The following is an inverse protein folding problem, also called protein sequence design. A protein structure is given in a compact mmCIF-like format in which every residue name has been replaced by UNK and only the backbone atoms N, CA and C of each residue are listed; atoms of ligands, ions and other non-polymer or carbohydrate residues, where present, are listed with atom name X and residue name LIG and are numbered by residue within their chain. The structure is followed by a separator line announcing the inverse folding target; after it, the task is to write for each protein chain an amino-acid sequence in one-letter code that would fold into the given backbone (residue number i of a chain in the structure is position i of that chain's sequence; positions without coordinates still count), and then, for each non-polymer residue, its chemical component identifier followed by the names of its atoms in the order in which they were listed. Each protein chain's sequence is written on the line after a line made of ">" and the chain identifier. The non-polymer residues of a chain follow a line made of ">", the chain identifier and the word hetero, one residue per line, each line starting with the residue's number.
data_IF_472372071534
#
_entry.id   IF_472372071534
#
_cell.length_a   1.000
_cell.length_b   1.000
_cell.length_c   1.000
_cell.angle_alpha   90.00
_cell.angle_beta   90.00
_cell.angle_gamma   90.00
#
_symmetry.space_group_name_H-M   'P 1'
#
loop_
_entity.id
_entity.type
_entity.pdbx_description
1 polymer ?
#
# COMPACT_ATOMS: atom_id res chain seq x y z
N UNK A 1 -26.89 51.99 -50.25
CA UNK A 1 -28.03 51.31 -50.21
C UNK A 1 -27.72 49.55 -50.40
N UNK A 2 -27.91 48.62 -49.07
CA UNK A 2 -27.89 47.28 -49.56
C UNK A 2 -28.92 46.76 -49.68
N UNK A 3 -28.95 46.12 -50.61
CA UNK A 3 -29.89 44.89 -51.03
C UNK A 3 -29.82 43.38 -50.43
N UNK A 4 -30.90 42.95 -49.37
CA UNK A 4 -31.34 41.67 -48.85
C UNK A 4 -31.66 40.71 -49.51
N UNK A 5 -30.38 39.77 -50.30
CA UNK A 5 -31.62 38.43 -51.36
C UNK A 5 -32.94 37.71 -50.43
N UNK A 6 -33.80 37.50 -50.55
CA UNK A 6 -35.15 36.79 -50.59
C UNK A 6 -34.47 35.19 -50.25
N UNK A 7 -34.55 34.37 -49.34
CA UNK A 7 -34.48 33.00 -49.09
C UNK A 7 -35.88 32.51 -49.45
N UNK A 8 -35.62 31.42 -50.50
CA UNK A 8 -36.64 30.65 -51.05
C UNK A 8 -36.67 28.99 -50.40
N UNK A 9 -38.06 29.30 -49.61
CA UNK A 9 -38.38 28.09 -48.67
C UNK A 9 -38.63 26.90 -49.72
N UNK A 10 -37.90 26.21 -49.88
CA UNK A 10 -37.99 24.88 -50.49
C UNK A 10 -37.39 23.58 -49.52
N UNK A 11 -38.01 23.17 -48.46
CA UNK A 11 -37.48 22.02 -47.69
C UNK A 11 -37.93 20.69 -48.32
N UNK A 12 -37.25 20.40 -49.27
CA UNK A 12 -37.33 19.12 -49.31
C UNK A 12 -36.09 18.35 -48.58
N UNK A 13 -36.17 17.41 -48.07
CA UNK A 13 -35.79 16.57 -46.98
C UNK A 13 -34.79 15.63 -48.12
N UNK A 14 -33.52 15.99 -48.18
CA UNK A 14 -32.46 15.22 -48.59
C UNK A 14 -32.78 14.00 -48.76
N UNK A 15 -32.78 13.09 -49.65
CA UNK A 15 -33.40 11.48 -49.63
C UNK A 15 -32.38 10.58 -48.75
N UNK A 16 -30.98 11.05 -48.57
CA UNK A 16 -29.78 10.34 -47.74
C UNK A 16 -30.47 10.77 -46.33
N UNK A 17 -31.36 11.41 -45.80
CA UNK A 17 -31.83 11.63 -44.40
C UNK A 17 -33.23 10.79 -44.04
N UNK A 18 -33.84 10.03 -44.80
CA UNK A 18 -35.21 9.27 -44.84
C UNK A 18 -34.84 8.35 -44.09
N UNK A 19 -33.61 8.20 -44.21
CA UNK A 19 -33.55 6.61 -43.41
C UNK A 19 -33.32 6.85 -41.71
N UNK A 20 -33.53 8.30 -41.30
CA UNK A 20 -33.29 8.76 -39.92
C UNK A 20 -34.56 9.34 -39.27
N UNK A 21 -36.05 9.18 -40.18
CA UNK A 21 -36.98 10.13 -39.52
C UNK A 21 -37.83 8.89 -39.29
N UNK A 22 -37.65 9.08 -38.07
CA UNK A 22 -38.84 7.71 -37.32
C UNK A 22 -40.27 7.99 -38.05
N UNK A 23 -40.64 7.35 -38.80
CA UNK A 23 -42.59 7.36 -39.05
C UNK A 23 -43.27 6.49 -37.89
N UNK A 24 -44.22 7.14 -37.69
CA UNK A 24 -44.65 6.53 -36.26
C UNK A 24 -45.40 5.22 -36.01
N UNK A 25 -44.42 3.89 -36.97
CA UNK A 25 -44.59 2.96 -36.63
C UNK A 25 -43.60 2.15 -34.95
N UNK A 26 -44.27 1.04 -34.58
CA UNK A 26 -43.70 0.42 -33.53
C UNK A 26 -42.19 0.37 -33.56
N UNK A 27 -41.57 0.33 -32.45
CA UNK A 27 -40.57 0.34 -31.81
C UNK A 27 -40.29 -1.00 -31.50
N UNK A 28 -39.23 -1.69 -32.27
CA UNK A 28 -38.61 -3.43 -32.31
C UNK A 28 -38.54 -3.66 -31.11
N UNK A 29 -38.56 -4.84 -30.69
CA UNK A 29 -38.84 -5.70 -29.27
C UNK A 29 -37.14 -5.65 -29.15
N UNK A 30 -37.07 -5.47 -27.45
CA UNK A 30 -35.68 -5.53 -26.63
C UNK A 30 -34.88 -7.04 -27.25
N UNK A 31 -34.47 -6.94 -27.73
CA UNK A 31 -33.60 -7.94 -27.52
C UNK A 31 -32.97 -8.37 -26.24
N UNK A 32 -32.93 -10.39 -25.72
CA UNK A 32 -33.59 -10.46 -24.34
C UNK A 32 -31.61 -9.78 -23.66
N UNK A 33 -31.35 -9.60 -22.62
CA UNK A 33 -30.21 -9.04 -22.54
C UNK A 33 -29.64 -10.16 -21.80
N UNK A 34 -28.16 -10.61 -22.63
CA UNK A 34 -27.49 -11.49 -22.49
C UNK A 34 -26.49 -11.67 -21.47
N UNK A 35 -26.83 -12.73 -20.34
CA UNK A 35 -26.54 -12.71 -18.86
C UNK A 35 -25.10 -12.86 -19.12
N UNK A 36 -24.34 -11.76 -18.74
CA UNK A 36 -23.05 -12.11 -18.76
C UNK A 36 -23.08 -12.95 -17.75
N UNK A 37 -21.83 -14.41 -17.93
CA UNK A 37 -21.71 -15.23 -16.76
C UNK A 37 -21.09 -14.29 -15.81
N UNK A 38 -21.38 -14.56 -14.92
CA UNK A 38 -21.25 -13.82 -13.51
C UNK A 38 -19.89 -14.52 -13.05
N UNK A 39 -18.89 -13.51 -13.44
CA UNK A 39 -17.19 -13.94 -12.65
C UNK A 39 -17.20 -15.06 -12.17
N UNK A 40 -16.20 -15.93 -13.02
CA UNK A 40 -16.07 -17.21 -12.74
C UNK A 40 -15.09 -16.96 -11.57
N UNK A 41 -14.95 -18.31 -10.34
CA UNK A 41 -14.60 -17.57 -8.63
C UNK A 41 -13.57 -17.54 -9.04
N UNK A 42 -12.17 -16.53 -8.49
CA UNK A 42 -11.36 -16.53 -8.84
C UNK A 42 -10.56 -17.22 -7.63
N UNK A 43 -10.21 -19.16 -8.31
CA UNK A 43 -9.40 -20.43 -7.60
C UNK A 43 -8.32 -19.27 -6.64
N UNK A 44 -8.31 -19.31 -5.59
CA UNK A 44 -7.60 -18.33 -4.59
C UNK A 44 -6.28 -19.36 -4.26
N UNK A 45 -5.39 -19.43 -4.96
CA UNK A 45 -4.03 -19.85 -4.97
C UNK A 45 -3.38 -20.71 -3.30
N UNK A 46 -3.60 -22.23 -3.85
CA UNK A 46 -3.64 -22.96 -2.63
C UNK A 46 -2.68 -22.58 -1.66
N UNK A 47 -1.88 -21.26 -2.00
CA UNK A 47 -0.74 -20.47 -0.83
C UNK A 47 -1.30 -19.25 -0.13
N UNK A 48 -2.15 -18.99 -0.67
CA UNK A 48 -3.19 -17.31 -0.35
C UNK A 48 -3.66 -17.51 0.87
N UNK A 49 -3.34 -15.94 1.98
CA UNK A 49 -3.07 -16.52 3.54
C UNK A 49 -5.22 -16.97 3.55
N UNK A 50 -5.81 -16.31 2.88
CA UNK A 50 -7.12 -16.93 2.90
C UNK A 50 -7.58 -18.36 2.99
N UNK A 51 -6.79 -19.11 1.83
CA UNK A 51 -6.98 -20.50 1.93
C UNK A 51 -6.56 -21.35 2.91
N UNK A 52 -5.16 -20.76 3.94
CA UNK A 52 -4.66 -21.19 4.71
C UNK A 52 -5.21 -21.30 5.85
N UNK A 53 -6.20 -20.05 6.18
CA UNK A 53 -6.99 -19.97 6.97
C UNK A 53 -8.33 -20.93 7.04
N UNK A 54 -9.01 -21.02 5.59
CA UNK A 54 -10.28 -22.10 6.06
C UNK A 54 -9.28 -23.64 5.75
N UNK A 55 -8.29 -23.87 5.81
CA UNK A 55 -7.71 -24.76 5.68
C UNK A 55 -7.72 -25.05 7.16
N UNK A 56 -6.99 -24.17 7.96
CA UNK A 56 -6.94 -24.27 9.42
C UNK A 56 -8.15 -24.50 10.14
N UNK A 57 -9.15 -23.79 9.65
CA UNK A 57 -10.74 -23.68 10.04
C UNK A 57 -11.51 -25.20 9.80
N UNK A 58 -10.99 -25.47 8.52
CA UNK A 58 -11.64 -27.42 8.16
C UNK A 58 -11.19 -28.00 9.02
N UNK A 59 -9.54 -28.27 9.15
CA UNK A 59 -9.04 -28.96 10.35
C UNK A 59 -9.17 -29.11 11.70
N UNK A 60 -9.76 -27.80 12.08
CA UNK A 60 -10.04 -27.45 13.43
C UNK A 60 -11.31 -28.00 13.62
N UNK A 61 -12.58 -27.71 12.87
CA UNK A 61 -13.92 -27.94 12.82
C UNK A 61 -14.13 -29.66 12.45
N UNK A 62 -12.94 -30.25 11.81
CA UNK A 62 -12.68 -31.76 12.03
C UNK A 62 -12.20 -32.75 13.17
N UNK A 63 -11.45 -31.64 13.78
CA UNK A 63 -11.01 -32.36 15.19
C UNK A 63 -11.78 -32.30 16.05
N UNK A 64 -12.84 -31.12 15.93
CA UNK A 64 -14.07 -30.64 16.87
C UNK A 64 -14.83 -31.80 16.78
N UNK A 65 -15.08 -32.21 15.62
CA UNK A 65 -16.00 -33.36 15.65
C UNK A 65 -16.33 -34.46 15.83
N UNK A 66 -14.91 -34.97 16.78
CA UNK A 66 -14.17 -35.92 15.84
C UNK A 66 -14.04 -36.99 16.88
N UNK A 67 -15.79 -37.32 17.33
CA UNK A 67 -15.95 -38.19 18.89
C UNK A 67 -15.35 -39.73 17.91
N UNK A 68 -15.52 -40.07 17.33
CA UNK A 68 -15.24 -41.37 16.61
C UNK A 68 -14.35 -41.40 15.55
N UNK A 69 -13.17 -40.51 15.31
CA UNK A 69 -11.97 -40.86 14.40
C UNK A 69 -11.01 -41.39 15.37
N UNK A 70 -10.23 -42.57 14.19
CA UNK A 70 -9.16 -43.11 14.54
C UNK A 70 -8.25 -42.11 15.21
N UNK A 71 -7.29 -42.30 16.11
CA UNK A 71 -6.08 -42.11 16.76
C UNK A 71 -5.13 -41.71 15.53
N UNK A 72 -5.13 -42.08 14.34
CA UNK A 72 -4.06 -42.04 13.61
C UNK A 72 -4.26 -40.82 12.60
N UNK A 73 -5.87 -41.15 12.62
CA UNK A 73 -6.17 -39.43 11.40
C UNK A 73 -5.85 -38.54 12.64
N UNK A 74 -6.07 -38.65 13.77
CA UNK A 74 -6.28 -37.17 15.15
C UNK A 74 -4.66 -36.76 15.24
N UNK A 75 -4.10 -37.27 15.10
CA UNK A 75 -2.26 -36.94 14.96
C UNK A 75 -2.11 -36.58 13.81
N UNK A 76 -2.35 -37.03 12.48
CA UNK A 76 -2.09 -36.50 11.40
C UNK A 76 -2.34 -35.25 11.15
N UNK A 77 -4.14 -34.49 11.65
CA UNK A 77 -4.78 -33.53 11.46
C UNK A 77 -4.12 -32.41 12.53
N UNK A 78 -3.90 -33.19 13.67
CA UNK A 78 -3.37 -32.21 14.70
C UNK A 78 -1.74 -31.82 14.14
N UNK A 79 -0.80 -32.87 13.55
CA UNK A 79 0.46 -32.18 12.55
C UNK A 79 0.12 -31.35 11.59
N UNK A 80 -1.02 -31.49 10.65
CA UNK A 80 -1.56 -30.53 9.71
C UNK A 80 -2.09 -29.42 10.46
N UNK A 81 -2.71 -29.44 11.41
CA UNK A 81 -2.68 -28.25 12.10
C UNK A 81 -1.66 -27.17 12.20
N UNK A 82 -0.54 -27.32 13.28
CA UNK A 82 0.41 -27.32 13.20
C UNK A 82 1.06 -26.52 11.99
N UNK A 83 1.31 -27.60 11.12
CA UNK A 83 2.14 -26.64 9.79
C UNK A 83 1.25 -25.48 9.36
N UNK A 84 -0.24 -25.50 9.08
CA UNK A 84 -1.07 -24.44 8.52
C UNK A 84 -0.79 -23.46 9.45
N UNK A 85 -0.44 -23.43 10.69
CA UNK A 85 -0.06 -22.01 11.65
C UNK A 85 0.95 -21.74 11.62
N UNK A 86 1.90 -22.61 11.48
CA UNK A 86 3.38 -21.90 10.90
C UNK A 86 3.46 -21.25 9.58
N UNK A 87 2.48 -22.07 8.53
CA UNK A 87 2.39 -21.22 6.83
C UNK A 87 1.52 -19.88 7.13
N UNK A 88 0.80 -19.74 8.16
CA UNK A 88 0.44 -18.54 8.25
C UNK A 88 0.74 -17.84 8.91
N UNK A 89 1.51 -18.00 10.02
CA UNK A 89 2.67 -17.04 10.39
C UNK A 89 4.09 -16.32 9.60
N UNK A 90 4.35 -17.69 8.84
CA UNK A 90 5.40 -16.67 8.05
C UNK A 90 4.60 -15.83 6.38
N UNK A 91 3.36 -16.21 6.01
CA UNK A 91 2.09 -15.55 5.09
C UNK A 91 2.26 -14.30 5.56
N UNK A 92 1.96 -14.19 6.90
CA UNK A 92 1.34 -13.25 7.45
C UNK A 92 2.52 -11.98 7.90
N UNK A 93 3.33 -12.69 8.60
CA UNK A 93 4.63 -11.85 8.62
C UNK A 93 5.59 -11.41 6.94
N UNK A 94 5.47 -12.05 6.05
CA UNK A 94 6.10 -11.29 4.82
C UNK A 94 4.77 -10.51 4.30
N UNK A 95 3.41 -10.21 4.29
CA UNK A 95 1.94 -9.24 4.26
C UNK A 95 2.79 -8.31 4.94
N UNK A 96 3.44 -8.34 6.40
CA UNK A 96 3.80 -7.25 7.14
C UNK A 96 4.87 -6.44 6.67
N UNK A 97 5.96 -7.23 6.39
CA UNK A 97 6.90 -7.02 5.62
C UNK A 97 6.96 -5.81 4.23
N UNK A 98 6.11 -6.39 3.31
CA UNK A 98 5.52 -5.40 2.14
C UNK A 98 4.81 -4.64 2.53
N UNK A 99 4.17 -4.24 3.85
CA UNK A 99 3.78 -3.46 4.17
C UNK A 99 4.71 -1.64 4.63
N UNK A 100 5.34 -2.78 5.40
CA UNK A 100 6.76 -2.02 6.12
C UNK A 100 7.67 -1.48 5.29
N UNK A 101 8.30 -2.04 3.88
CA UNK A 101 8.55 -1.64 2.75
C UNK A 101 7.74 -0.81 2.38
N UNK A 102 6.20 -0.72 2.12
CA UNK A 102 5.91 0.59 1.17
C UNK A 102 5.72 1.98 2.02
N UNK A 103 5.12 1.46 3.31
CA UNK A 103 5.39 2.79 4.46
C UNK A 103 6.41 3.62 4.83
N UNK A 104 7.78 2.56 4.65
CA UNK A 104 9.36 3.67 4.86
C UNK A 104 10.01 3.70 4.08
N UNK A 105 9.83 3.44 2.71
CA UNK A 105 10.40 3.46 1.44
C UNK A 105 10.53 4.62 0.99
N UNK A 106 9.76 5.87 1.12
CA UNK A 106 10.17 7.37 1.32
C UNK A 106 10.93 7.96 1.87
N UNK A 107 11.07 7.33 3.45
CA UNK A 107 11.92 7.99 4.24
C UNK A 107 13.33 7.53 4.10
N UNK A 108 12.98 6.08 4.30
CA UNK A 108 14.59 5.36 3.70
C UNK A 108 15.10 5.98 2.49
N UNK A 109 14.36 6.92 1.58
CA UNK A 109 15.32 6.83 0.43
C UNK A 109 15.61 8.07 0.54
N UNK A 110 14.80 9.05 1.13
CA UNK A 110 15.28 10.73 1.29
C UNK A 110 16.77 10.36 3.07
N UNK A 111 16.51 9.63 3.44
CA UNK A 111 17.98 9.65 4.52
C UNK A 111 18.78 8.56 3.68
N UNK A 112 19.08 7.59 2.77
CA UNK A 112 19.45 7.10 1.73
C UNK A 112 20.55 8.26 0.97
N UNK A 113 19.75 9.41 0.14
CA UNK A 113 20.38 10.20 -0.47
C UNK A 113 20.72 11.15 0.79
N UNK A 114 20.46 11.20 1.61
CA UNK A 114 20.95 12.30 2.54
C UNK A 114 22.18 11.93 3.27
N UNK A 115 22.25 10.55 3.66
CA UNK A 115 23.78 9.66 3.96
C UNK A 115 24.78 9.61 2.66
N UNK A 116 24.32 9.22 1.81
CA UNK A 116 25.28 9.38 0.35
C UNK A 116 25.61 10.69 -0.25
N UNK A 117 25.27 11.99 0.51
CA UNK A 117 25.62 12.98 -0.01
C UNK A 117 26.50 13.46 1.12
N UNK A 118 26.10 12.75 2.63
CA UNK A 118 27.55 13.20 3.38
C UNK A 118 28.75 12.36 3.37
N UNK A 119 28.70 11.21 2.67
CA UNK A 119 29.57 10.26 2.77
C UNK A 119 30.49 10.94 1.61
N UNK A 120 29.48 11.43 0.17
CA UNK A 120 30.26 12.08 -0.65
C UNK A 120 31.33 13.50 -0.15
N UNK A 121 30.79 14.19 0.48
CA UNK A 121 30.89 15.25 0.84
C UNK A 121 32.36 15.39 1.46
N UNK A 122 32.36 14.09 2.44
CA UNK A 122 33.66 14.07 3.64
C UNK A 122 34.37 13.58 2.90
N UNK A 123 34.61 12.50 1.88
CA UNK A 123 35.47 12.32 1.20
C UNK A 123 36.35 13.33 -0.02
N UNK A 124 35.54 13.84 -0.30
CA UNK A 124 35.78 15.29 -0.63
C UNK A 124 37.12 16.03 0.13
N UNK A 125 36.18 16.33 1.28
CA UNK A 125 36.99 17.17 2.44
C UNK A 125 38.70 16.19 2.71
N UNK A 126 38.27 15.21 2.82
CA UNK A 126 39.74 14.36 3.10
C UNK A 126 40.72 14.94 1.81
N UNK A 127 40.20 14.58 0.76
CA UNK A 127 40.85 14.86 -0.54
C UNK A 127 41.39 16.47 -0.47
N UNK A 128 40.91 17.50 0.01
CA UNK A 128 41.21 18.61 0.27
C UNK A 128 41.67 18.63 1.56
N UNK A 129 42.06 17.93 2.55
CA UNK A 129 42.59 18.43 3.66
C UNK A 129 44.06 18.23 3.64
N UNK A 130 45.16 19.24 3.73
CA UNK A 130 46.53 18.89 3.73
C UNK A 130 47.09 18.63 5.80
N UNK A 131 45.77 18.64 6.29
CA UNK A 131 46.51 18.44 8.13
C UNK A 131 46.02 17.23 8.81
N UNK A 132 46.88 16.30 9.09
CA UNK A 132 46.89 14.99 9.37
C UNK A 132 45.64 14.69 10.47
N UNK A 133 45.80 15.58 11.54
CA UNK A 133 44.35 16.09 12.81
C UNK A 133 43.08 15.96 12.07
N UNK A 134 42.78 16.80 11.21
CA UNK A 134 41.35 16.89 10.36
C UNK A 134 41.28 15.87 9.51
N UNK A 135 41.91 14.92 8.75
CA UNK A 135 42.27 13.92 7.89
C UNK A 135 42.08 12.72 9.39
N UNK A 136 42.04 12.69 10.15
CA UNK A 136 41.92 11.83 11.12
C UNK A 136 40.37 11.83 11.51
N UNK A 137 40.11 13.21 11.86
CA UNK A 137 38.41 13.70 12.50
C UNK A 137 37.55 13.62 10.96
N UNK A 138 38.36 13.97 9.81
CA UNK A 138 36.99 13.38 8.48
C UNK A 138 36.98 11.65 8.61
N UNK A 139 37.81 10.70 8.60
CA UNK A 139 38.12 9.79 9.11
C UNK A 139 36.62 9.09 9.81
N UNK A 140 36.95 9.52 11.04
CA UNK A 140 35.91 9.05 11.87
C UNK A 140 34.56 9.69 11.41
N UNK A 141 34.10 10.74 11.23
CA UNK A 141 32.88 11.06 10.14
C UNK A 141 32.58 10.37 9.32
N UNK A 142 33.76 10.00 8.34
CA UNK A 142 33.17 9.04 7.37
C UNK A 142 32.56 8.13 7.40
N UNK A 143 33.36 6.70 9.12
CA UNK A 143 33.29 5.91 9.27
C UNK A 143 31.07 5.70 9.52
N UNK A 144 31.51 7.49 10.28
CA UNK A 144 29.42 7.38 11.11
C UNK A 144 28.92 7.45 9.96
N UNK A 145 29.36 8.37 8.62
CA UNK A 145 28.15 8.45 7.59
C UNK A 145 28.38 7.30 6.79
N UNK A 146 29.30 6.39 6.75
CA UNK A 146 29.50 5.26 5.88
C UNK A 146 28.13 4.03 6.44
N UNK A 147 28.21 4.14 8.14
CA UNK A 147 27.28 2.66 9.05
C UNK A 147 25.60 3.50 8.91
N UNK A 148 25.50 5.08 8.72
CA UNK A 148 23.96 5.74 8.58
C UNK A 148 24.03 5.28 7.13
N UNK A 149 24.74 5.57 6.04
CA UNK A 149 24.15 5.07 4.82
C UNK A 149 23.94 3.12 4.25
N UNK A 150 24.61 2.44 5.42
CA UNK A 150 23.89 1.40 5.09
C UNK A 150 22.86 0.90 6.39
N UNK A 151 22.80 1.85 7.79
CA UNK A 151 21.67 1.51 8.12
C UNK A 151 20.35 1.71 7.69
N UNK A 152 20.60 3.02 6.28
CA UNK A 152 19.23 3.29 5.62
C UNK A 152 19.13 1.85 4.42
N UNK A 153 20.28 1.07 4.26
CA UNK A 153 20.16 -0.54 3.29
C UNK A 153 20.10 -1.23 3.71
N UNK A 154 20.33 -1.61 5.28
CA UNK A 154 20.23 -2.80 5.46
C UNK A 154 18.88 -2.73 6.89
N UNK A 155 18.66 -2.01 7.56
CA UNK A 155 17.41 -2.01 8.91
C UNK A 155 16.38 -3.06 7.75
N UNK A 156 16.15 -3.66 8.83
CA UNK A 156 14.93 -5.19 8.72
C UNK A 156 13.83 -4.89 8.11
N UNK A 157 13.36 -5.44 6.92
CA UNK A 157 12.61 -5.00 6.19
C UNK A 157 10.97 -5.11 6.74
N UNK A 158 10.90 -5.90 7.76
CA UNK A 158 9.72 -6.45 8.48
C UNK A 158 9.31 -5.48 10.27
N UNK A 159 10.47 -4.64 10.07
CA UNK A 159 10.42 -4.08 11.60
C UNK A 159 9.90 -2.37 11.27
N UNK A 160 9.95 -1.55 12.56
CA UNK A 160 9.77 -0.35 12.41
C UNK A 160 10.82 0.73 12.05
N UNK A 161 10.92 1.70 11.02
CA UNK A 161 12.42 2.70 10.67
C UNK A 161 12.30 3.13 11.52
N UNK A 162 13.51 3.67 12.30
CA UNK A 162 13.60 4.44 13.40
C UNK A 162 14.62 5.68 12.50
N UNK A 163 13.82 6.80 12.41
CA UNK A 163 14.71 7.95 11.41
C UNK A 163 15.88 8.32 11.84
N UNK A 164 17.27 8.12 10.99
CA UNK A 164 18.37 9.05 11.96
C UNK A 164 18.40 10.67 12.01
N UNK A 165 17.68 11.06 10.28
CA UNK A 165 17.94 12.50 10.29
C UNK A 165 16.43 13.06 10.29
N UNK A 166 15.73 12.89 11.82
CA UNK A 166 14.42 13.72 11.92
C UNK A 166 14.15 15.53 11.12
N UNK A 167 13.13 15.54 10.59
CA UNK A 167 13.11 16.72 10.11
C UNK A 167 12.76 17.69 11.81
N UNK A 168 13.46 18.86 11.51
CA UNK A 168 13.00 19.65 13.06
C UNK A 168 12.17 20.48 12.57
N UNK A 169 10.86 19.80 13.27
CA UNK A 169 9.98 20.49 12.74
C UNK A 169 9.80 21.74 13.86
N UNK A 170 9.06 22.89 13.32
CA UNK A 170 9.13 24.24 14.13
C UNK A 170 7.73 24.30 15.02
N UNK A 171 7.76 23.11 15.91
CA UNK A 171 6.80 22.87 16.57
C UNK A 171 7.11 22.98 18.10
N UNK A 172 7.13 23.73 19.25
CA UNK A 172 7.45 23.74 20.36
C UNK A 172 8.59 23.54 21.06
N UNK A 173 9.40 24.88 21.11
CA UNK A 173 10.48 25.23 22.18
C UNK A 173 9.87 24.61 23.18
N UNK A 174 10.84 23.56 24.12
CA UNK A 174 11.07 24.04 25.64
C UNK A 174 11.42 22.54 25.95
N UNK A 175 12.80 22.42 26.89
CA UNK A 175 13.78 21.91 27.57
C UNK A 175 13.88 20.58 27.38
N UNK A 176 14.52 19.47 26.36
CA UNK A 176 15.32 18.93 26.95
C UNK A 176 16.90 18.75 25.72
N UNK A 177 17.60 19.22 26.12
CA UNK A 177 19.41 18.78 25.32
C UNK A 177 19.12 19.14 23.57
N UNK A 178 19.11 20.33 22.85
CA UNK A 178 19.58 20.30 21.53
C UNK A 178 21.48 19.77 21.66
N UNK A 179 22.05 19.21 22.79
CA UNK A 179 23.06 18.72 22.59
C UNK A 179 23.59 17.61 23.38
N UNK A 180 22.30 16.70 23.42
CA UNK A 180 22.78 15.23 24.07
C UNK A 180 22.70 14.57 22.63
N UNK A 181 23.97 14.15 21.99
CA UNK A 181 24.00 13.09 20.75
C UNK A 181 22.96 12.17 20.77
N UNK A 182 21.69 12.36 20.20
CA UNK A 182 20.59 11.53 19.89
C UNK A 182 21.24 10.19 19.67
N UNK A 183 20.67 9.36 20.65
CA UNK A 183 21.69 7.74 20.87
C UNK A 183 21.23 7.05 19.61
N UNK A 184 22.10 6.69 18.95
CA UNK A 184 22.10 5.88 18.12
C UNK A 184 20.68 4.64 18.22
N UNK A 185 20.22 4.27 17.29
CA UNK A 185 18.87 3.23 17.55
C UNK A 185 20.21 1.86 17.60
N UNK A 186 19.33 1.01 18.59
CA UNK A 186 20.16 -0.12 18.86
C UNK A 186 20.33 -1.03 17.65
N UNK A 187 19.58 -1.04 16.49
CA UNK A 187 20.05 -1.53 15.04
C UNK A 187 20.89 -1.23 14.57
N UNK A 188 21.54 0.57 14.68
CA UNK A 188 22.75 1.36 14.18
C UNK A 188 23.39 0.52 14.46
N UNK A 189 24.35 0.20 16.07
CA UNK A 189 25.36 -0.64 16.14
C UNK A 189 25.56 -1.81 15.97
N UNK A 190 24.03 -2.48 15.87
CA UNK A 190 24.13 -4.43 15.12
C UNK A 190 24.49 -3.93 13.63
N UNK A 191 24.15 -2.63 13.22
CA UNK A 191 24.79 -3.02 11.77
C UNK A 191 26.47 -2.26 11.58
N UNK A 192 26.90 -1.61 12.58
CA UNK A 192 28.66 -1.24 12.52
C UNK A 192 29.01 -2.60 12.81
N UNK A 193 28.80 -3.19 13.87
CA UNK A 193 28.85 -5.16 13.75
C UNK A 193 28.91 -5.55 13.02
N UNK A 194 28.07 -5.63 11.98
CA UNK A 194 27.88 -6.39 10.88
C UNK A 194 28.20 -6.15 9.65
N UNK A 195 29.04 -5.02 9.66
CA UNK A 195 29.70 -4.12 8.55
C UNK A 195 30.76 -4.74 8.67
N UNK A 196 31.49 -4.93 9.79
CA UNK A 196 32.94 -5.49 10.18
C UNK A 196 32.86 -6.86 9.52
N UNK A 197 31.97 -7.36 10.18
CA UNK A 197 31.85 -9.04 10.30
C UNK A 197 31.18 -9.58 8.46
N UNK A 198 31.00 -8.37 7.96
CA UNK A 198 29.94 -8.74 6.31
C UNK A 198 28.61 -8.84 6.42
N UNK A 199 28.29 -9.20 7.65
CA UNK A 199 26.85 -10.40 7.51
C UNK A 199 25.73 -9.07 7.76
N UNK A 200 25.73 -8.10 6.62
CA UNK A 200 24.98 -7.10 7.31
C UNK A 200 23.23 -7.58 6.46
N UNK A 201 23.50 -8.48 5.08
CA UNK A 201 21.85 -9.24 4.77
C UNK A 201 21.24 -9.94 5.44
N UNK A 202 22.14 -10.51 6.78
CA UNK A 202 21.42 -11.70 8.09
C UNK A 202 20.38 -10.11 8.67
N UNK A 203 20.78 -9.28 8.65
CA UNK A 203 19.95 -8.04 9.26
C UNK A 203 18.78 -7.94 8.90
N UNK A 204 18.92 -7.03 7.25
CA UNK A 204 17.56 -7.07 6.69
C UNK A 204 16.89 -7.79 6.32
N UNK A 205 17.40 -9.27 6.21
CA UNK A 205 15.97 -10.67 6.05
C UNK A 205 16.04 -10.71 7.42
N UNK A 206 16.17 -10.34 8.43
CA UNK A 206 15.93 -11.18 9.97
C UNK A 206 14.05 -11.26 9.56
N UNK A 207 13.97 -12.29 10.24
CA UNK A 207 12.05 -12.92 10.16
C UNK A 207 11.86 -12.20 11.67
N UNK A 208 10.99 -11.40 11.56
CA UNK A 208 10.40 -10.60 13.03
C UNK A 208 9.62 -11.19 13.36
N UNK A 209 9.57 -12.48 14.09
CA UNK A 209 8.97 -13.11 14.97
C UNK A 209 8.52 -12.73 16.12
N UNK A 210 8.03 -11.32 16.12
CA UNK A 210 7.16 -10.75 17.14
C UNK A 210 5.95 -11.39 17.55
N UNK A 211 5.95 -11.86 18.62
CA UNK A 211 4.60 -12.34 19.03
C UNK A 211 3.67 -10.37 18.75
N UNK A 212 2.25 -11.22 18.02
CA UNK A 212 1.62 -9.93 17.95
C UNK A 212 0.66 -9.70 19.19
N UNK A 213 0.92 -9.06 19.86
CA UNK A 213 0.01 -8.54 20.89
C UNK A 213 -1.16 -7.85 20.38
N UNK A 214 -2.01 -8.57 20.32
CA UNK A 214 -3.42 -8.10 19.61
C UNK A 214 -4.38 -6.69 20.36
N UNK A 215 -4.06 -6.54 20.95
CA UNK A 215 -4.49 -5.54 22.38
C UNK A 215 -3.70 -3.80 21.45
N UNK A 216 -3.04 -3.76 20.73
CA UNK A 216 -2.67 -1.93 20.07
C UNK A 216 -3.34 -2.18 18.92
N UNK A 217 -4.31 -2.94 18.23
CA UNK A 217 -5.12 -2.77 17.31
C UNK A 217 -6.52 -2.22 17.04
N UNK A 218 -6.88 -2.44 18.95
CA UNK A 218 -8.09 -1.51 18.82
C UNK A 218 -8.04 -0.32 19.83
N UNK A 219 -6.79 -0.53 20.22
CA UNK A 219 -6.79 1.59 20.67
C UNK A 219 -7.53 2.40 20.09
N UNK A 220 -6.72 2.48 18.41
CA UNK A 220 -6.59 3.01 17.32
C UNK A 220 -8.19 3.60 16.62
N UNK A 221 -9.17 2.37 17.02
CA UNK A 221 -10.49 3.01 16.32
C UNK A 221 -11.05 3.83 17.50
N UNK A 222 -10.93 4.14 18.73
CA UNK A 222 -11.65 4.57 19.75
C UNK A 222 -11.40 6.19 19.76
N UNK A 223 -9.65 6.98 19.59
CA UNK A 223 -9.12 8.07 19.58
C UNK A 223 -9.92 8.54 18.56
N UNK A 224 -10.60 8.31 17.47
CA UNK A 224 -11.08 9.38 16.49
C UNK A 224 -12.23 9.58 16.86
N UNK A 225 -13.41 8.65 17.91
CA UNK A 225 -14.61 8.87 17.92
C UNK A 225 -14.90 10.04 18.69
N UNK A 226 -13.68 9.99 19.91
CA UNK A 226 -13.77 11.31 20.80
C UNK A 226 -13.84 12.79 20.69
N UNK A 227 -13.59 13.06 19.53
CA UNK A 227 -13.35 14.74 19.19
C UNK A 227 -14.04 15.68 18.38
N UNK A 228 -14.93 14.94 18.10
CA UNK A 228 -16.65 15.60 17.51
C UNK A 228 -17.89 16.37 18.58
N UNK A 229 -17.70 15.79 19.92
CA UNK A 229 -18.75 16.10 20.95
C UNK A 229 -18.22 17.22 21.79
N UNK A 230 -18.21 18.30 21.84
CA UNK A 230 -18.14 19.30 22.70
C UNK A 230 -18.01 20.55 22.26
N UNK A 231 -19.27 21.25 21.82
CA UNK A 231 -19.75 22.68 22.22
C UNK A 231 -20.96 22.79 22.92
N UNK A 232 -20.81 23.66 23.33
CA UNK A 232 -22.45 24.17 24.17
C UNK A 232 -23.59 23.47 23.82
N UNK A 233 -24.66 24.21 24.77
CA UNK A 233 -24.72 24.63 26.06
C UNK A 233 -26.29 24.53 26.77
N UNK A 234 -25.98 24.96 28.70
CA UNK A 234 -27.51 24.80 28.90
C UNK A 234 -28.14 25.49 28.76
N UNK A 235 -30.02 25.58 29.02
CA UNK A 235 -30.61 24.94 30.21
C UNK A 235 -31.98 25.07 30.00
N UNK A 236 -32.96 24.24 31.11
CA UNK A 236 -34.07 24.30 31.12
C UNK A 236 -34.81 23.08 31.13
N UNK A 237 -35.27 22.06 32.39
CA UNK A 237 -36.54 22.06 32.73
C UNK A 237 -37.54 21.56 32.22
N UNK A 238 -38.03 20.32 32.62
CA UNK A 238 -39.07 18.99 33.03
C UNK A 238 -40.13 19.23 32.12
N UNK A 239 -40.53 17.61 32.98
CA UNK A 239 -41.74 16.87 33.04
C UNK A 239 -41.91 15.97 31.62
N UNK A 240 -41.80 14.50 31.86
CA UNK A 240 -43.13 13.80 31.42
C UNK A 240 -43.63 13.52 30.08
N UNK A 241 -43.66 12.10 29.13
CA UNK A 241 -44.88 11.35 29.04
C UNK A 241 -44.29 9.85 27.98
N UNK A 242 -44.65 9.28 28.36
CA UNK A 242 -44.59 7.83 27.77
C UNK A 242 -45.31 7.84 26.06
N UNK A 243 -44.73 7.17 25.48
CA UNK A 243 -45.49 6.88 23.79
C UNK A 243 -44.62 6.00 22.84
N UNK A 244 -45.05 4.61 22.79
CA UNK A 244 -44.98 3.50 21.68
C UNK A 244 -45.23 4.25 20.54
N UNK A 245 -44.34 3.82 19.22
CA UNK A 245 -44.82 3.22 18.10
C UNK A 245 -43.67 3.27 17.01
N UNK A 246 -43.60 2.86 16.12
CA UNK A 246 -43.16 2.30 14.78
C UNK A 246 -42.22 3.22 13.69
N UNK A 247 -41.36 1.79 13.32
CA UNK A 247 -40.76 2.05 12.03
C UNK A 247 -41.43 2.66 10.86
N UNK A 248 -40.29 3.17 10.50
CA UNK A 248 -40.64 3.82 8.90
C UNK A 248 -39.17 4.16 8.32
N UNK A 249 -39.11 3.54 7.25
CA UNK A 249 -37.87 3.41 6.39
C UNK A 249 -38.13 4.19 5.29
N UNK A 250 -36.07 5.01 4.89
CA UNK A 250 -36.15 6.22 4.12
C UNK A 250 -34.71 5.68 3.65
N UNK A 251 -35.23 4.98 2.42
CA UNK A 251 -33.83 5.32 1.49
C UNK A 251 -33.29 6.57 1.19
N UNK A 252 -32.03 7.11 1.06
CA UNK A 252 -31.18 8.32 0.73
C UNK A 252 -30.30 7.26 -0.20
N UNK A 253 -31.11 8.11 -1.53
CA UNK A 253 -30.20 7.84 -2.80
C UNK A 253 -29.04 8.81 -3.02
N UNK A 254 -27.40 8.42 -2.78
CA UNK A 254 -26.52 8.67 -2.83
C UNK A 254 -26.34 9.38 -4.41
N UNK A 255 -26.11 10.25 -4.79
CA UNK A 255 -26.08 11.04 -6.12
C UNK A 255 -24.16 11.46 -6.52
N UNK A 256 -24.16 9.61 -7.36
CA UNK A 256 -22.79 9.88 -7.61
C UNK A 256 -22.02 10.75 -8.67
N UNK A 257 -21.85 11.25 -8.85
CA UNK A 257 -20.96 12.56 -9.89
C UNK A 257 -19.52 12.29 -10.04
N UNK A 258 -19.34 11.58 -11.46
CA UNK A 258 -18.27 11.02 -11.88
C UNK A 258 -17.42 11.81 -13.04
N UNK A 259 -16.38 12.72 -13.00
CA UNK A 259 -15.40 12.85 -13.45
C UNK A 259 -14.84 11.92 -14.16
N UNK A 260 -13.72 11.46 -15.01
CA UNK A 260 -13.46 12.37 -16.02
C UNK A 260 -13.29 11.79 -17.24
N UNK A 261 -12.83 11.46 -18.97
CA UNK A 261 -12.90 10.71 -20.14
C UNK A 261 -11.49 9.90 -20.06
N UNK A 262 -11.87 8.94 -20.87
CA UNK A 262 -11.07 8.07 -21.67
C UNK A 262 -11.31 8.34 -22.83
N UNK A 263 -10.08 8.93 -23.66
CA UNK A 263 -9.45 8.72 -25.61
C UNK A 263 -9.51 7.25 -25.60
N UNK A 264 -9.60 6.63 -26.53
CA UNK A 264 -8.34 6.06 -27.96
C UNK A 264 -8.08 5.28 -27.74
N UNK A 265 -8.12 3.95 -27.82
CA UNK A 265 -8.21 3.41 -29.45
C UNK A 265 -7.03 3.51 -30.01
N UNK A 266 -6.06 1.54 -29.64
CA UNK A 266 -5.19 1.32 -30.97
C UNK A 266 -5.74 -0.41 -30.80
N UNK A 267 -6.26 -1.07 -31.61
CA UNK A 267 -5.93 -2.12 -31.86
C UNK A 267 -4.77 -2.68 -32.84
N UNK A 268 -4.20 -4.32 -32.39
CA UNK A 268 -3.91 -5.19 -32.94
C UNK A 268 -2.81 -6.26 -31.84
N UNK A 269 -2.60 -7.30 -32.90
CA UNK A 269 -2.84 -8.91 -32.68
C UNK A 269 -1.12 -9.39 -32.21
N UNK A 270 -1.50 -9.81 -31.93
CA UNK A 270 0.32 -10.88 -31.40
C UNK A 270 -0.25 -12.27 -32.08
N UNK A 271 0.65 -12.44 -32.94
CA UNK A 271 0.93 -13.96 -33.50
C UNK A 271 2.54 -13.76 -32.85
N UNK A 272 2.70 -15.21 -32.81
CA UNK A 272 4.30 -15.79 -32.23
C UNK A 272 5.07 -16.17 -33.76
N UNK A 273 6.35 -16.07 -33.26
CA UNK A 273 7.34 -17.14 -34.02
C UNK A 273 8.52 -16.18 -34.87
N UNK A 274 9.88 -16.85 -34.89
CA UNK A 274 11.30 -16.71 -35.35
C UNK A 274 11.85 -15.68 -34.75
N UNK A 275 12.93 -15.67 -34.70
CA UNK A 275 14.37 -16.35 -34.27
C UNK A 275 15.51 -15.58 -35.61
N UNK A 276 16.11 -15.63 -34.82
CA UNK A 276 17.55 -14.92 -35.41
C UNK A 276 17.80 -13.87 -36.58
N UNK A 277 18.69 -12.75 -36.08
CA UNK A 277 19.94 -12.29 -36.65
C UNK A 277 20.38 -10.96 -36.17
N UNK A 278 21.76 -11.20 -36.06
CA UNK A 278 22.86 -9.83 -35.79
C UNK A 278 22.67 -8.32 -37.06
N UNK A 279 22.71 -7.24 -35.95
CA UNK A 279 23.18 -6.19 -36.88
C UNK A 279 23.67 -4.81 -36.19
N UNK A 280 24.87 -5.08 -36.40
CA UNK A 280 25.69 -4.17 -35.51
C UNK A 280 25.61 -2.62 -36.63
N UNK A 281 25.46 -1.46 -36.04
CA UNK A 281 25.30 0.25 -36.81
C UNK A 281 25.63 1.30 -35.93
N UNK A 282 26.25 1.80 -35.82
CA UNK A 282 26.31 2.99 -34.76
C UNK A 282 25.47 4.46 -35.16
N UNK A 283 24.55 4.59 -33.98
CA UNK A 283 24.02 6.23 -34.15
C UNK A 283 24.18 7.33 -33.57
N UNK A 284 25.53 7.76 -33.69
CA UNK A 284 26.50 8.77 -33.98
C UNK A 284 26.97 9.57 -34.81
N UNK A 285 26.28 10.53 -35.92
CA UNK A 285 26.78 10.98 -36.58
C UNK A 285 25.88 12.39 -37.02
#
# INVERSE_FOLDING_TARGET
>A
MSSKRKHDESYGVHESRHAQIYGNGSKPSKKPRRKEITQIPKQHSPSSINAIKKRLRDVNRRLERSDKISAEIRAQDERAREAYQQELAVAEAEKRRQRMIKKYHMVKFFERQKASRKVKKIRKLIVSADSTEAVQNFNEQLHEAEVDLNYTLYHPLGEVYISLYPKETTSEKEDHDQNAARKKPTIWYEIEEAMVNGTLERIRNRISIRPINPSTIFNKKQVNKKLEENSGSANSTDEQNNGIKHKDSRKKVRNKVNSTPKNGLCDETQTLSDVEEESDGGFFE
#
